data_IF_280783107476
#
_entry.id   IF_280783107476
#
_cell.length_a   1.000
_cell.length_b   1.000
_cell.length_c   1.000
_cell.angle_alpha   90.00
_cell.angle_beta   90.00
_cell.angle_gamma   90.00
#
_symmetry.space_group_name_H-M   'P 1'
#
loop_
_entity.id
_entity.type
_entity.pdbx_description
1 polymer ?
#
# COMPACT_ATOMS: atom_id res chain seq x y z
N UNK A 1 7.59 3.49 -21.22
CA UNK A 1 6.23 4.41 -21.02
C UNK A 1 6.35 4.66 -19.55
N UNK A 2 6.21 5.96 -18.78
CA UNK A 2 6.34 6.18 -17.55
C UNK A 2 4.98 5.80 -17.13
N UNK A 3 3.97 4.47 -16.72
CA UNK A 3 2.71 4.35 -16.15
C UNK A 3 2.31 5.47 -15.14
N UNK A 4 2.34 6.66 -15.51
CA UNK A 4 1.85 7.60 -14.18
C UNK A 4 0.46 7.81 -14.47
N UNK A 5 -0.14 6.83 -13.80
CA UNK A 5 -1.67 7.27 -13.55
C UNK A 5 -1.73 8.41 -13.00
N UNK A 6 -2.23 9.42 -13.68
CA UNK A 6 -2.31 10.49 -13.02
C UNK A 6 -2.50 11.32 -12.12
N UNK A 7 -3.14 10.49 -11.42
CA UNK A 7 -3.57 10.77 -10.10
C UNK A 7 -3.74 9.44 -9.31
N UNK A 8 -3.81 9.59 -7.74
CA UNK A 8 -4.05 8.46 -6.34
C UNK A 8 -4.73 7.78 -7.23
N UNK A 9 -5.96 8.67 -6.77
CA UNK A 9 -7.78 7.44 -7.70
C UNK A 9 -7.23 6.90 -8.84
N UNK A 10 -7.16 7.59 -9.68
CA UNK A 10 -6.72 6.83 -11.33
C UNK A 10 -5.36 5.61 -10.55
N UNK A 11 -4.25 5.45 -9.76
CA UNK A 11 -3.67 4.41 -9.73
C UNK A 11 -4.49 3.18 -8.90
N UNK A 12 -5.42 3.35 -8.23
CA UNK A 12 -5.75 3.03 -7.21
C UNK A 12 -6.71 2.10 -8.30
N UNK A 13 -7.83 3.09 -8.92
CA UNK A 13 -8.51 1.94 -9.38
C UNK A 13 -7.93 0.94 -11.27
N UNK A 14 -7.04 1.79 -11.33
CA UNK A 14 -6.14 0.49 -12.20
C UNK A 14 -5.28 -0.76 -11.69
N UNK A 15 -5.24 -0.63 -10.62
CA UNK A 15 -5.10 -1.37 -9.92
C UNK A 15 -6.24 -2.39 -9.03
N UNK A 16 -6.75 -1.77 -9.16
CA UNK A 16 -8.36 -2.56 -8.96
C UNK A 16 -8.52 -3.38 -10.08
N UNK A 17 -8.48 -2.63 -11.30
CA UNK A 17 -8.81 -3.85 -12.11
C UNK A 17 -7.65 -4.72 -12.90
N UNK A 18 -6.59 -4.42 -12.51
CA UNK A 18 -5.76 -5.67 -12.25
C UNK A 18 -6.18 -6.69 -11.78
N UNK A 19 -7.27 -6.45 -10.53
CA UNK A 19 -7.04 -7.82 -9.71
C UNK A 19 -6.93 -7.45 -7.97
N UNK A 20 -6.44 -5.92 -7.37
CA UNK A 20 -5.56 -5.49 -6.39
C UNK A 20 -7.36 -4.78 -5.33
N UNK A 21 -8.07 -5.64 -5.28
CA UNK A 21 -9.58 -4.94 -5.06
C UNK A 21 -9.59 -4.90 -3.46
N UNK A 22 -8.64 -5.33 -2.80
CA UNK A 22 -8.52 -5.25 -1.41
C UNK A 22 -7.91 -3.82 -0.57
N UNK A 23 -8.41 -3.42 0.05
CA UNK A 23 -8.13 -1.87 0.89
C UNK A 23 -7.06 -2.99 1.93
N UNK A 24 -5.90 -2.47 1.91
CA UNK A 24 -5.22 -2.84 3.02
C UNK A 24 -4.90 -1.62 3.88
N UNK A 25 -4.92 -1.40 5.24
CA UNK A 25 -4.66 -0.93 6.28
C UNK A 25 -3.69 -1.05 7.22
N UNK A 26 -2.90 -0.04 7.77
CA UNK A 26 -1.74 -1.00 8.94
C UNK A 26 -2.70 -0.15 10.00
N UNK A 27 -2.74 -1.34 11.37
CA UNK A 27 -3.63 -1.03 12.16
C UNK A 27 -2.14 -1.98 13.52
N UNK A 28 -1.60 -0.64 14.14
CA UNK A 28 -0.25 -1.13 14.80
C UNK A 28 0.92 -1.93 14.02
N UNK A 29 1.29 -3.69 14.25
CA UNK A 29 2.10 -3.96 13.65
C UNK A 29 1.38 -5.15 12.81
N UNK A 30 0.38 -5.17 12.27
CA UNK A 30 -0.67 -6.04 11.73
C UNK A 30 -1.39 -5.41 10.62
N UNK A 31 -1.27 -6.05 9.36
CA UNK A 31 -2.02 -5.52 8.08
C UNK A 31 -3.45 -5.77 8.39
N UNK A 32 -4.48 -4.81 8.19
CA UNK A 32 -6.14 -5.43 8.36
C UNK A 32 -6.52 -4.93 7.22
N UNK A 33 -7.52 -5.78 6.81
CA UNK A 33 -8.58 -5.04 5.49
C UNK A 33 -10.07 -5.19 5.85
N UNK A 34 -10.43 -4.18 5.55
CA UNK A 34 -12.08 -3.95 5.67
C UNK A 34 -13.29 -5.41 5.61
N UNK A 35 -12.61 -6.31 4.69
CA UNK A 35 -13.61 -7.99 4.24
C UNK A 35 -13.58 -8.58 5.52
N UNK A 36 -12.28 -8.85 6.25
CA UNK A 36 -11.94 -9.71 6.94
C UNK A 36 -12.25 -9.61 8.53
N UNK A 37 -11.57 -8.66 8.89
CA UNK A 37 -11.52 -7.96 10.30
C UNK A 37 -9.92 -8.83 10.81
N UNK A 38 -9.34 -9.57 9.56
CA UNK A 38 -8.06 -10.66 9.92
C UNK A 38 -6.80 -9.63 10.10
N UNK A 39 -5.91 -10.03 11.36
CA UNK A 39 -4.46 -9.64 11.15
C UNK A 39 -4.13 -10.16 10.36
N UNK A 40 -3.24 -9.99 9.49
CA UNK A 40 -2.41 -10.00 8.47
C UNK A 40 -0.87 -9.96 8.90
N UNK A 41 0.27 -10.88 8.93
CA UNK A 41 1.48 -10.38 9.28
C UNK A 41 1.83 -9.88 7.92
N UNK A 42 3.18 -8.74 7.95
CA UNK A 42 3.64 -7.34 6.62
C UNK A 42 4.70 -9.38 5.77
N UNK A 43 5.22 -10.22 6.99
CA UNK A 43 5.97 -10.97 6.64
C UNK A 43 5.23 -12.02 4.83
N UNK A 44 4.07 -11.86 4.90
CA UNK A 44 2.93 -12.69 4.47
C UNK A 44 2.71 -11.98 3.16
N UNK A 45 3.20 -10.71 3.06
CA UNK A 45 2.94 -9.74 1.44
C UNK A 45 4.28 -9.47 1.04
N UNK A 46 3.95 -9.56 -0.09
CA UNK A 46 5.11 -9.05 -0.90
C UNK A 46 4.28 -7.75 -1.50
N UNK A 47 5.56 -6.45 -1.53
CA UNK A 47 5.21 -5.47 -2.55
C UNK A 47 5.54 -6.26 -3.93
N UNK A 48 4.41 -5.55 -5.18
CA UNK A 48 4.60 -6.14 -6.39
C UNK A 48 4.71 -4.88 -6.85
N UNK A 49 4.32 -3.72 -6.61
CA UNK A 49 4.04 -2.44 -7.10
C UNK A 49 4.18 -1.20 -6.20
N UNK A 50 4.82 -0.06 -6.34
CA UNK A 50 4.93 1.23 -5.77
C UNK A 50 4.78 2.56 -6.20
N UNK A 51 4.70 3.23 -5.97
CA UNK A 51 3.49 4.00 -6.78
C UNK A 51 4.06 5.28 -5.78
N UNK A 52 4.51 6.77 -6.03
CA UNK A 52 4.92 7.42 -5.14
C UNK A 52 4.33 9.22 -5.81
N UNK A 53 3.78 9.40 -4.96
CA UNK A 53 2.95 10.71 -5.29
C UNK A 53 3.02 12.09 -4.47
N UNK A 54 3.71 12.41 -5.26
CA UNK A 54 4.20 14.27 -4.39
C UNK A 54 3.53 15.01 -4.60
N UNK A 55 2.76 15.54 -3.69
CA UNK A 55 1.73 16.74 -3.82
C UNK A 55 1.90 17.89 -4.72
N UNK A 56 1.31 18.13 -5.86
CA UNK A 56 1.89 18.74 -6.31
C UNK A 56 1.13 20.25 -6.57
N UNK A 57 0.06 20.30 -5.80
CA UNK A 57 -0.66 21.34 -5.14
C UNK A 57 -0.81 21.67 -3.81
N UNK A 58 -0.24 21.19 -2.95
CA UNK A 58 -0.84 20.90 -1.01
C UNK A 58 0.21 19.93 -0.66
N UNK A 59 1.45 20.79 0.42
CA UNK A 59 2.74 20.02 0.80
C UNK A 59 2.30 19.35 2.26
N UNK A 60 0.83 18.74 2.27
CA UNK A 60 0.38 17.48 3.19
C UNK A 60 -0.03 16.15 2.49
N UNK A 61 -0.34 16.16 0.96
CA UNK A 61 -0.97 15.47 0.43
C UNK A 61 0.46 14.57 -0.47
N UNK A 62 1.49 13.98 0.21
CA UNK A 62 2.47 13.83 0.09
C UNK A 62 1.91 11.48 0.26
N UNK A 63 1.57 10.93 -0.70
CA UNK A 63 1.08 9.95 -0.27
C UNK A 63 1.55 8.73 -1.25
N UNK A 64 1.87 6.96 -0.94
CA UNK A 64 2.37 5.94 -1.31
C UNK A 64 1.58 5.19 -1.80
N UNK A 65 1.25 4.47 -2.56
CA UNK A 65 0.66 3.43 -2.76
C UNK A 65 0.85 2.52 -3.08
N UNK A 66 1.58 1.04 -2.72
CA UNK A 66 1.69 -0.11 -2.20
C UNK A 66 0.65 -1.17 -3.21
N UNK A 67 1.16 -1.68 -3.96
CA UNK A 67 0.46 -3.15 -4.24
C UNK A 67 1.18 -4.34 -3.89
N UNK A 68 -0.14 -4.62 -3.21
CA UNK A 68 0.58 -5.46 -1.99
C UNK A 68 -0.09 -7.05 -2.92
N UNK A 69 0.80 -8.38 -2.66
CA UNK A 69 0.19 -9.87 -3.02
C UNK A 69 0.63 -10.27 -2.08
N UNK A 70 -0.32 -11.29 -1.44
CA UNK A 70 0.13 -12.68 -0.27
C UNK A 70 0.31 -13.62 -1.11
N UNK A 71 1.03 -14.30 -1.66
CA UNK A 71 0.88 -15.71 -2.61
C UNK A 71 0.38 -16.65 -1.04
N UNK A 72 0.88 -16.86 0.06
CA UNK A 72 0.25 -17.49 1.54
C UNK A 72 -1.55 -17.81 1.08
N UNK A 73 -2.27 -16.66 1.26
CA UNK A 73 -3.67 -16.28 1.56
C UNK A 73 -4.50 -16.40 -0.03
N UNK A 74 -3.20 -15.92 -0.97
CA UNK A 74 -3.80 -15.70 -2.63
C UNK A 74 -4.64 -14.42 -2.32
N UNK A 75 -4.41 -13.45 -1.87
CA UNK A 75 -5.09 -12.30 -1.86
C UNK A 75 -3.97 -11.10 -2.51
N UNK A 76 -5.12 -9.98 -3.23
CA UNK A 76 -4.03 -9.00 -3.78
C UNK A 76 -5.21 -7.97 -3.37
N UNK A 77 -4.22 -6.62 -3.08
CA UNK A 77 -4.83 -5.04 -2.48
C UNK A 77 -4.08 -4.22 -2.83
N UNK A 78 -4.53 -2.86 -2.29
CA UNK A 78 -3.69 -2.06 -2.39
C UNK A 78 -3.12 -1.23 -0.62
N UNK A 79 -1.98 -0.39 -0.23
CA UNK A 79 -2.12 0.03 1.17
C UNK A 79 -1.58 1.45 0.48
N UNK A 80 -2.34 2.30 0.95
CA UNK A 80 -1.88 3.71 1.04
C UNK A 80 -1.54 4.09 2.10
N UNK A 81 -0.36 4.98 2.11
CA UNK A 81 0.69 5.24 3.00
C UNK A 81 0.47 6.59 2.74
N UNK A 82 0.06 7.26 3.49
CA UNK A 82 0.59 9.37 3.84
C UNK A 82 2.48 9.29 4.24
N UNK A 83 3.14 10.11 3.81
CA UNK A 83 3.94 10.77 4.11
C UNK A 83 4.20 12.14 4.71
N UNK A 84 5.41 12.29 4.82
CA UNK A 84 5.61 13.95 5.70
C UNK A 84 4.90 13.85 7.03
N UNK A 85 3.55 15.29 6.94
CA UNK A 85 2.94 15.38 8.22
C UNK A 85 2.16 14.87 8.41
N UNK A 86 1.77 13.67 8.08
CA UNK A 86 1.01 12.51 7.92
C UNK A 86 1.32 11.36 7.59
N UNK A 87 2.19 11.59 8.06
CA UNK A 87 3.60 9.97 8.15
C UNK A 87 2.97 9.16 9.55
N UNK A 88 2.85 8.22 9.48
CA UNK A 88 2.31 7.55 10.39
C UNK A 88 3.78 6.50 10.39
N UNK A 89 4.56 6.98 11.72
CA UNK A 89 5.40 5.92 11.95
C UNK A 89 5.12 4.30 12.01
N UNK A 90 4.00 4.30 12.41
CA UNK A 90 3.90 2.82 12.49
C UNK A 90 3.87 2.22 10.72
N UNK A 91 3.26 2.69 10.04
CA UNK A 91 3.07 2.31 8.53
C UNK A 91 4.59 2.41 7.64
N UNK A 92 5.28 3.07 8.07
CA UNK A 92 6.77 3.34 7.98
C UNK A 92 7.27 2.46 7.95
N UNK A 93 7.78 1.83 9.49
CA UNK A 93 8.14 0.63 9.88
C UNK A 93 7.77 -0.45 9.58
N UNK A 94 6.24 -0.58 9.02
CA UNK A 94 5.52 -1.59 8.40
C UNK A 94 5.93 -2.09 7.12
N UNK A 95 6.32 -0.86 5.85
CA UNK A 95 6.99 -0.93 4.88
C UNK A 95 8.39 -1.20 4.66
N UNK A 96 9.37 -0.99 5.72
CA UNK A 96 9.99 -1.49 6.18
C UNK A 96 10.76 -2.83 6.26
N UNK A 97 9.47 -3.59 6.87
CA UNK A 97 9.28 -4.88 7.53
C UNK A 97 9.27 -5.51 5.96
N UNK A 98 7.67 -4.84 5.28
CA UNK A 98 7.31 -5.45 3.82
C UNK A 98 8.69 -5.81 2.88
N UNK A 99 9.51 -4.73 2.78
CA UNK A 99 10.75 -4.62 2.17
C UNK A 99 12.10 -5.40 2.43
N UNK A 100 11.96 -6.13 3.75
CA UNK A 100 12.81 -6.62 4.01
C UNK A 100 12.71 -8.46 3.52
N UNK A 101 11.86 -8.75 3.44
CA UNK A 101 11.47 -10.14 3.47
C UNK A 101 11.77 -10.64 1.94
N UNK A 102 12.41 -9.70 0.83
CA UNK A 102 12.51 -10.25 -0.07
C UNK A 102 13.87 -11.50 -0.50
N UNK A 103 14.23 -11.85 0.21
CA UNK A 103 15.29 -12.62 0.32
C UNK A 103 15.64 -14.15 0.31
#
# INVERSE_FOLDING_TARGET
MKESYGTLSQTVDGLKQEGYTLDFNIQGECIVYHQRNTKLSPDDFEIDKVYRFEGESNPGDEAIVYALSSPGFGVKGVLVNGYGISADETSAKMVEKLQRHKE
#
